data_IF_430412214045
#
_entry.id   IF_430412214045
#
_cell.length_a   1.000
_cell.length_b   1.000
_cell.length_c   1.000
_cell.angle_alpha   90.00
_cell.angle_beta   90.00
_cell.angle_gamma   90.00
#
_symmetry.space_group_name_H-M   'P 1'
#
loop_
_entity.id
_entity.type
_entity.pdbx_description
1 polymer ?
#
# COMPACT_ATOMS: atom_id res chain seq x y z
N UNK A 1 -25.02 22.81 -6.79
CA UNK A 1 -23.61 21.79 -6.88
C UNK A 1 -24.01 20.59 -6.13
N UNK A 2 -23.99 19.34 -6.18
CA UNK A 2 -23.79 18.20 -5.34
C UNK A 2 -22.08 18.65 -4.15
N UNK A 3 -22.68 18.56 -2.84
CA UNK A 3 -21.60 17.81 -1.87
C UNK A 3 -21.39 16.84 -1.60
N UNK A 4 -21.95 16.01 -2.04
CA UNK A 4 -21.75 14.76 -1.45
C UNK A 4 -21.91 13.44 -3.14
N UNK A 5 -20.69 12.09 -3.08
CA UNK A 5 -20.26 11.88 -4.21
C UNK A 5 -22.13 11.12 -4.45
N UNK A 6 -21.80 9.59 -5.66
CA UNK A 6 -22.70 8.97 -5.50
C UNK A 6 -23.04 8.13 -4.56
N UNK A 7 -22.56 7.37 -3.70
CA UNK A 7 -22.47 6.89 -2.34
C UNK A 7 -22.98 7.78 -1.75
N UNK A 8 -23.28 8.65 -1.51
CA UNK A 8 -23.79 10.20 -0.23
C UNK A 8 -22.37 10.36 0.75
N UNK A 9 -21.27 10.32 0.25
CA UNK A 9 -20.24 10.86 1.16
C UNK A 9 -19.86 11.91 0.66
N UNK A 10 -19.27 13.09 1.59
CA UNK A 10 -19.16 14.65 1.42
C UNK A 10 -17.87 14.68 0.13
N UNK A 11 -18.22 15.13 -0.90
CA UNK A 11 -17.15 15.17 -1.56
C UNK A 11 -15.68 15.85 -1.71
N UNK A 12 -15.47 16.84 -1.00
CA UNK A 12 -13.99 17.00 -0.52
C UNK A 12 -13.68 16.61 0.94
N UNK A 13 -14.53 15.67 1.29
CA UNK A 13 -13.38 14.63 2.29
C UNK A 13 -12.88 13.63 1.44
N UNK A 14 -13.82 12.88 0.55
CA UNK A 14 -13.85 11.72 -0.40
C UNK A 14 -12.68 12.09 -1.00
N UNK A 15 -12.19 13.52 -1.66
CA UNK A 15 -11.35 13.54 -3.11
C UNK A 15 -9.80 13.99 -1.65
N UNK A 16 -10.14 14.41 -0.61
CA UNK A 16 -8.56 13.30 0.93
C UNK A 16 -8.38 12.70 1.27
N UNK A 17 -9.29 11.77 1.02
CA UNK A 17 -9.22 10.38 1.30
C UNK A 17 -8.21 9.76 0.00
N UNK A 18 -9.23 10.36 -1.07
CA UNK A 18 -8.27 9.34 -2.49
C UNK A 18 -7.18 9.61 -2.53
N UNK A 19 -6.71 11.13 -2.14
CA UNK A 19 -4.98 11.45 -2.17
C UNK A 19 -4.28 10.62 -1.69
N UNK A 20 -4.67 10.47 -0.26
CA UNK A 20 -4.51 9.83 0.76
C UNK A 20 -3.95 7.92 0.35
N UNK A 21 -5.08 7.52 0.12
CA UNK A 21 -4.76 6.34 -0.92
C UNK A 21 -3.72 6.17 -2.15
N UNK A 22 -4.29 7.08 -2.86
CA UNK A 22 -2.88 6.83 -3.98
C UNK A 22 -1.45 7.28 -3.16
N UNK A 23 -1.13 7.87 -1.91
CA UNK A 23 -0.04 7.42 -1.90
C UNK A 23 0.18 6.37 -0.90
N UNK A 24 -0.52 5.94 -0.40
CA UNK A 24 -0.79 4.25 0.14
C UNK A 24 -0.68 3.53 -1.22
N UNK A 25 -1.23 3.59 -2.02
CA UNK A 25 -1.13 2.90 -3.28
C UNK A 25 0.18 2.95 -3.79
N UNK A 26 0.60 3.93 -3.52
CA UNK A 26 2.30 4.02 -4.55
C UNK A 26 3.32 3.42 -3.40
N UNK A 27 2.56 3.25 -1.84
CA UNK A 27 4.00 2.61 -1.33
C UNK A 27 3.57 1.58 -1.32
N UNK A 28 2.47 0.37 -1.48
CA UNK A 28 2.43 -0.83 -1.90
C UNK A 28 3.19 -1.01 -2.68
N UNK A 29 2.88 -0.39 -4.34
CA UNK A 29 3.85 -1.03 -5.35
C UNK A 29 5.03 -0.87 -4.94
N UNK A 30 5.86 -0.03 -4.59
CA UNK A 30 7.41 -0.18 -4.34
C UNK A 30 7.59 -1.34 -3.32
N UNK A 31 7.00 -1.20 -2.20
CA UNK A 31 7.03 -2.56 -1.12
C UNK A 31 6.92 -3.99 -1.48
N UNK A 32 5.91 -4.21 -2.95
CA UNK A 32 6.02 -4.96 -3.64
C UNK A 32 7.21 -5.21 -4.60
N UNK A 33 7.59 -4.09 -5.00
CA UNK A 33 8.42 -4.45 -6.10
C UNK A 33 9.53 -4.93 -5.00
N UNK A 34 10.03 -4.32 -4.08
CA UNK A 34 11.22 -4.67 -3.09
C UNK A 34 10.49 -6.09 -3.02
N UNK A 35 9.71 -6.92 -2.47
CA UNK A 35 9.17 -8.10 -2.41
C UNK A 35 9.71 -9.10 -3.29
N UNK A 36 9.65 -9.11 -4.03
CA UNK A 36 9.81 -9.77 -5.52
C UNK A 36 11.46 -9.32 -5.96
N UNK A 37 11.89 -7.94 -5.75
CA UNK A 37 13.09 -8.40 -5.84
C UNK A 37 14.27 -8.94 -4.79
N UNK A 38 13.95 -9.14 -3.48
CA UNK A 38 14.07 -10.30 -2.84
C UNK A 38 14.31 -11.85 -2.60
N UNK A 39 12.79 -11.92 -2.85
CA UNK A 39 12.69 -13.29 -3.89
C UNK A 39 13.36 -14.14 -5.09
N UNK A 40 13.79 -12.97 -5.47
CA UNK A 40 14.80 -13.02 -6.69
C UNK A 40 16.22 -13.23 -6.52
N UNK A 41 16.62 -12.14 -5.75
CA UNK A 41 17.83 -11.68 -5.23
C UNK A 41 18.82 -11.61 -4.47
N UNK A 42 17.55 -12.86 -2.96
CA UNK A 42 18.34 -13.15 -1.82
C UNK A 42 19.49 -14.11 -2.44
N UNK A 43 20.65 -14.81 -1.29
CA UNK A 43 21.34 -15.50 -1.12
C UNK A 43 21.56 -16.30 0.06
N UNK A 44 22.50 -17.01 0.29
CA UNK A 44 23.07 -17.76 1.74
C UNK A 44 21.86 -19.31 1.79
N UNK A 45 22.30 -19.44 3.16
CA UNK A 45 21.77 -20.84 3.81
C UNK A 45 19.95 -20.69 3.77
N UNK A 46 19.74 -19.70 3.82
CA UNK A 46 18.13 -19.60 4.24
C UNK A 46 17.74 -19.08 2.67
N UNK A 47 18.24 -19.58 1.86
CA UNK A 47 17.62 -18.64 0.41
C UNK A 47 16.05 -19.40 0.02
N UNK A 48 15.99 -21.01 -0.02
CA UNK A 48 15.06 -21.62 -0.08
C UNK A 48 13.39 -20.88 1.02
N UNK A 49 13.90 -21.24 2.05
CA UNK A 49 12.65 -20.60 3.03
C UNK A 49 12.84 -19.08 2.86
N UNK A 50 13.27 -18.58 2.60
CA UNK A 50 12.83 -17.16 2.61
C UNK A 50 12.38 -16.68 0.96
N UNK A 51 12.73 -17.60 -0.05
CA UNK A 51 12.50 -17.27 -1.29
C UNK A 51 11.12 -17.58 -1.43
N UNK A 52 10.65 -18.49 -0.83
CA UNK A 52 9.08 -19.05 -1.02
C UNK A 52 8.62 -17.94 0.31
N UNK A 53 8.78 -17.39 0.93
CA UNK A 53 8.01 -16.56 1.73
C UNK A 53 7.70 -15.02 1.36
N UNK A 54 9.09 -14.68 0.44
CA UNK A 54 9.17 -13.50 0.17
C UNK A 54 8.05 -13.70 -1.31
N UNK A 55 8.02 -14.36 -2.12
CA UNK A 55 6.55 -14.74 -3.28
C UNK A 55 5.24 -14.93 -2.80
N UNK A 56 5.32 -15.28 -1.35
CA UNK A 56 3.94 -15.06 -0.57
C UNK A 56 3.80 -13.65 -0.68
N UNK A 57 4.82 -12.82 0.61
CA UNK A 57 4.20 -11.40 1.16
C UNK A 57 4.17 -10.88 -0.45
N UNK A 58 5.03 -11.10 -1.58
CA UNK A 58 4.52 -10.19 -2.92
C UNK A 58 3.05 -10.36 -3.45
N UNK A 59 2.71 -11.34 -3.33
CA UNK A 59 1.28 -12.19 -3.96
C UNK A 59 0.21 -11.49 -3.18
N UNK A 60 0.78 -11.33 -1.21
CA UNK A 60 -0.88 -10.62 -0.51
C UNK A 60 -0.41 -8.70 -0.95
N UNK A 61 0.70 -8.32 -1.24
CA UNK A 61 0.95 -7.18 -1.52
C UNK A 61 0.09 -6.68 -2.73
N UNK A 62 -0.01 -7.54 -3.73
CA UNK A 62 -0.91 -7.64 -5.58
C UNK A 62 -2.23 -7.10 -4.87
N UNK A 63 -2.51 -8.36 -4.44
CA UNK A 63 -3.99 -8.08 -3.98
C UNK A 63 -4.85 -6.90 -3.47
N UNK A 64 -3.77 -6.32 -2.42
CA UNK A 64 -4.24 -4.93 -1.81
C UNK A 64 -3.87 -3.83 -2.60
N UNK A 65 -2.75 -3.47 -3.52
CA UNK A 65 -2.47 -2.71 -4.43
C UNK A 65 -4.02 -2.74 -5.30
N UNK A 66 -4.70 -3.99 -5.55
CA UNK A 66 -5.70 -4.22 -6.17
C UNK A 66 -7.10 -3.87 -5.74
N UNK A 67 -6.88 -3.95 -4.21
CA UNK A 67 -8.17 -3.54 -3.21
C UNK A 67 -7.98 -1.63 -3.05
N UNK A 68 -7.16 -1.55 -3.32
CA UNK A 68 -6.67 0.38 -2.56
C UNK A 68 -7.06 1.01 -4.12
N UNK A 69 -6.58 0.23 -5.30
CA UNK A 69 -7.34 1.14 -6.69
C UNK A 69 -8.78 1.09 -6.75
N UNK A 70 -8.95 -0.11 -6.31
CA UNK A 70 -10.59 0.06 -6.75
C UNK A 70 -11.37 0.12 -5.17
N UNK A 71 -11.02 0.77 -4.47
CA UNK A 71 -11.44 1.98 -3.38
C UNK A 71 -11.47 3.01 -3.84
N UNK A 72 -10.30 3.57 -4.61
CA UNK A 72 -10.05 5.02 -4.86
C UNK A 72 -11.20 5.11 -6.21
N UNK A 73 -11.02 4.23 -6.97
CA UNK A 73 -12.41 4.11 -8.29
C UNK A 73 -14.01 4.39 -7.78
N UNK A 74 -14.36 3.41 -6.64
CA UNK A 74 -15.54 3.54 -5.52
C UNK A 74 -15.92 5.07 -4.92
N UNK A 75 -14.45 5.48 -4.33
CA UNK A 75 -14.59 7.24 -3.68
C UNK A 75 -14.90 8.31 -5.12
N UNK A 76 -14.96 8.16 -6.53
CA UNK A 76 -14.93 8.53 -7.76
C UNK A 76 -13.47 9.06 -7.96
N UNK A 77 -12.86 9.02 -7.75
CA UNK A 77 -11.04 9.14 -7.35
C UNK A 77 -10.72 8.03 -9.10
N UNK A 78 -9.38 8.94 -9.06
CA UNK A 78 -8.67 7.92 -10.02
C UNK A 78 -7.64 7.62 -9.84
N UNK A 79 -7.03 6.14 -9.63
CA UNK A 79 -5.82 5.48 -9.06
C UNK A 79 -4.62 5.77 -10.22
N UNK A 80 -3.94 6.26 -9.45
CA UNK A 80 -2.57 6.13 -9.92
C UNK A 80 -2.18 4.98 -10.75
N UNK A 81 -1.29 4.91 -12.05
CA UNK A 81 -0.77 3.99 -12.95
C UNK A 81 0.19 4.01 -13.62
N UNK A 82 0.95 4.77 -13.19
CA UNK A 82 2.70 5.36 -14.00
C UNK A 82 3.33 5.00 -12.69
N UNK A 83 4.45 3.94 -12.72
CA UNK A 83 5.96 3.84 -12.48
C UNK A 83 6.91 5.10 -11.47
N UNK A 84 6.68 6.58 -13.06
CA UNK A 84 6.79 7.47 -12.47
C UNK A 84 6.27 8.55 -11.06
N UNK A 85 5.14 7.65 -11.35
CA UNK A 85 4.46 8.60 -10.20
C UNK A 85 4.35 8.28 -8.97
N UNK A 86 4.60 6.67 -9.01
CA UNK A 86 4.73 5.82 -7.28
C UNK A 86 5.85 5.98 -7.02
N UNK A 87 7.15 6.16 -7.61
CA UNK A 87 8.37 6.61 -7.10
C UNK A 87 8.08 8.14 -6.57
N UNK A 88 7.87 8.80 -7.18
CA UNK A 88 7.60 10.11 -6.83
C UNK A 88 7.13 10.35 -5.40
N UNK A 89 5.49 9.64 -5.18
CA UNK A 89 4.92 9.89 -4.34
C UNK A 89 5.20 8.76 -2.72
N UNK A 90 5.23 7.40 -3.16
CA UNK A 90 5.57 6.24 -2.50
C UNK A 90 6.72 6.73 -0.75
N UNK A 91 5.85 6.44 0.17
CA UNK A 91 6.90 6.74 1.65
C UNK A 91 8.00 5.71 1.51
N UNK A 92 7.95 4.66 0.60
CA UNK A 92 8.88 3.29 0.86
C UNK A 92 9.43 3.73 -0.22
N UNK A 93 10.95 3.45 -0.24
CA UNK A 93 11.99 3.67 -1.37
C UNK A 93 12.26 2.32 -1.91
N UNK A 94 12.84 2.33 -2.88
CA UNK A 94 13.19 1.12 -3.93
C UNK A 94 14.40 0.87 -3.28
N UNK A 95 14.55 -0.74 -2.98
CA UNK A 95 15.46 -1.10 -2.15
C UNK A 95 16.48 -2.24 -3.36
N UNK A 96 17.87 -1.69 -3.75
CA UNK A 96 18.32 -2.04 -4.18
C UNK A 96 19.31 -3.22 -3.95
N UNK A 97 19.98 -3.82 -4.99
CA UNK A 97 21.19 -5.13 -4.83
C UNK A 97 21.41 -5.39 -3.29
N UNK A 98 20.45 -5.32 -2.62
CA UNK A 98 20.42 -6.67 -1.12
C UNK A 98 20.33 -8.07 -1.61
N UNK A 99 20.86 -8.79 -1.28
CA UNK A 99 21.40 -10.30 -1.21
C UNK A 99 21.12 -10.80 0.25
N UNK A 100 21.62 -10.38 0.86
CA UNK A 100 21.56 -10.65 2.59
C UNK A 100 20.03 -11.27 3.07
N UNK A 101 19.35 -12.28 3.71
CA UNK A 101 18.41 -12.16 3.98
C UNK A 101 18.10 -11.67 5.04
N UNK A 102 18.94 -11.21 6.33
CA UNK A 102 18.86 -10.55 7.36
C UNK A 102 18.23 -9.33 6.83
N UNK A 103 18.68 -8.59 6.02
CA UNK A 103 19.32 -6.86 5.62
C UNK A 103 17.81 -7.33 4.83
N UNK A 104 17.23 -8.13 3.57
CA UNK A 104 15.84 -7.94 3.29
C UNK A 104 14.43 -7.79 4.00
N UNK A 105 14.94 -8.65 5.28
CA UNK A 105 13.88 -9.05 6.26
C UNK A 105 13.46 -7.86 6.73
N UNK A 106 14.70 -6.90 7.25
CA UNK A 106 14.47 -5.99 7.83
C UNK A 106 14.17 -4.88 7.62
N UNK A 107 14.18 -4.85 5.82
CA UNK A 107 14.26 -4.02 5.24
C UNK A 107 12.42 -3.46 4.74
N UNK A 108 11.91 -4.87 4.38
CA UNK A 108 10.37 -5.28 4.77
C UNK A 108 9.61 -4.90 5.67
N UNK A 109 10.09 -5.23 7.30
CA UNK A 109 9.59 -4.86 8.58
C UNK A 109 9.64 -3.37 8.18
N UNK A 110 10.12 -2.88 8.31
CA UNK A 110 10.50 -1.02 8.12
C UNK A 110 9.51 -1.04 6.80
N UNK A 111 9.21 -1.23 6.07
CA UNK A 111 8.11 -1.13 4.81
C UNK A 111 6.58 -1.28 5.29
N UNK A 112 6.30 -2.43 6.40
CA UNK A 112 5.11 -2.60 7.10
C UNK A 112 4.64 -1.47 8.05
N UNK A 113 5.70 -1.36 8.93
CA UNK A 113 5.75 -0.12 9.66
C UNK A 113 5.04 1.52 9.38
N UNK A 114 5.39 1.52 8.15
CA UNK A 114 5.31 2.27 7.38
C UNK A 114 4.19 2.65 6.83
N UNK A 115 3.92 1.54 6.59
CA UNK A 115 2.35 1.30 5.81
C UNK A 115 1.14 1.45 6.95
N UNK A 116 1.46 0.78 8.15
CA UNK A 116 0.79 0.72 9.34
C UNK A 116 0.16 1.79 9.83
N UNK A 117 1.71 2.81 9.79
CA UNK A 117 0.92 4.24 10.22
C UNK A 117 0.33 5.38 9.47
N UNK A 118 0.38 4.45 8.54
CA UNK A 118 -0.41 5.39 6.96
C UNK A 118 -1.69 4.91 7.41
N UNK A 119 -2.16 3.83 6.74
CA UNK A 119 -2.98 3.01 7.26
C UNK A 119 -3.78 3.73 8.36
N UNK A 120 -3.25 4.16 9.73
CA UNK A 120 -4.13 4.57 10.76
C UNK A 120 -4.38 6.01 10.75
N UNK A 121 -3.52 6.45 9.56
CA UNK A 121 -4.29 7.77 9.47
C UNK A 121 -5.07 7.94 8.80
N UNK A 122 -5.17 7.02 7.85
CA UNK A 122 -6.34 7.09 6.63
C UNK A 122 -7.65 6.86 7.40
N UNK A 123 -7.84 5.81 8.35
CA UNK A 123 -8.27 5.00 9.31
C UNK A 123 -9.27 6.53 9.72
N UNK A 124 -8.53 7.03 10.83
CA UNK A 124 -8.90 8.69 11.39
C UNK A 124 -9.76 9.02 10.41
N UNK A 125 -9.15 9.80 9.31
CA UNK A 125 -9.64 10.23 8.30
C UNK A 125 -10.88 10.21 7.73
N UNK A 126 -10.71 8.51 7.24
CA UNK A 126 -12.15 7.81 6.87
C UNK A 126 -12.98 7.69 8.10
N UNK A 127 -13.06 7.80 9.41
CA UNK A 127 -13.65 7.97 10.79
C UNK A 127 -14.45 9.69 10.48
N UNK A 128 -13.54 10.39 10.18
CA UNK A 128 -14.31 12.12 10.22
C UNK A 128 -15.14 12.23 9.33
N UNK A 129 -14.78 11.55 7.87
CA UNK A 129 -15.72 11.70 7.12
C UNK A 129 -17.02 10.62 6.73
N UNK A 130 -17.41 9.97 7.95
CA UNK A 130 -18.38 8.48 7.89
C UNK A 130 -18.21 8.10 6.83
N UNK A 131 -17.25 7.26 6.37
CA UNK A 131 -16.75 6.41 5.22
C UNK A 131 -16.01 5.33 6.13
N UNK A 132 -17.46 4.27 6.22
CA UNK A 132 -17.30 3.21 7.00
C UNK A 132 -16.53 2.15 6.21
N UNK A 133 -16.36 2.00 5.07
CA UNK A 133 -15.90 1.41 3.57
C UNK A 133 -14.32 1.19 3.70
N UNK A 134 -14.02 2.65 3.72
CA UNK A 134 -12.50 2.85 3.80
C UNK A 134 -12.01 2.66 5.19
N UNK A 135 -12.48 2.80 6.06
CA UNK A 135 -12.48 3.07 7.97
C UNK A 135 -11.88 1.13 7.83
N UNK A 136 -13.28 0.15 7.12
CA UNK A 136 -12.81 -1.05 7.44
C UNK A 136 -11.65 -1.73 6.79
N UNK A 137 -11.61 -1.13 5.53
CA UNK A 137 -10.45 -1.97 4.91
C UNK A 137 -9.51 -1.54 5.13
N UNK A 138 -9.19 -0.48 5.65
CA UNK A 138 -7.69 -0.24 6.57
C UNK A 138 -7.95 -0.89 8.20
N UNK A 139 -8.46 -1.37 8.67
CA UNK A 139 -9.18 -1.89 10.12
C UNK A 139 -8.33 -3.20 9.71
N UNK A 140 -8.95 -3.91 8.98
CA UNK A 140 -8.36 -4.87 7.92
C UNK A 140 -7.25 -5.24 7.57
N UNK A 141 -6.46 -4.19 7.32
CA UNK A 141 -4.92 -4.51 6.70
C UNK A 141 -4.16 -3.99 8.17
N UNK A 142 -4.32 -2.93 9.18
CA UNK A 142 -3.37 -2.99 10.23
C UNK A 142 -3.65 -4.30 10.94
N UNK A 143 -4.83 -4.73 10.53
CA UNK A 143 -4.85 -6.44 11.92
C UNK A 143 -4.05 -7.36 11.26
#
# INVERSE_FOLDING_TARGET
MSQVNAIGLNSAKSEDIVKSLNTLLSSYQIQYMNARGFHWNIKGRNFFELHIKFEEIYNLLLLKVDEVAERILTLDGAPLHAFSDYLEISKIKEAKNISDGVAAVENLLAGYSTLIKMQRDILEQANDAQDEGTASLMSDYIT
#
